data_IF_054667501697
#
_entry.id   IF_054667501697
#
_cell.length_a   1.000
_cell.length_b   1.000
_cell.length_c   1.000
_cell.angle_alpha   90.00
_cell.angle_beta   90.00
_cell.angle_gamma   90.00
#
_symmetry.space_group_name_H-M   'P 1'
#
loop_
_entity.id
_entity.type
_entity.pdbx_description
1 polymer ?
#
# COMPACT_ATOMS: atom_id res chain seq x y z
N UNK A 1 -55.18 35.11 15.59
CA UNK A 1 -55.06 33.97 15.56
C UNK A 1 -54.75 32.86 16.13
N UNK A 2 -55.29 31.94 16.94
CA UNK A 2 -54.81 30.75 17.79
C UNK A 2 -54.72 29.45 16.61
N UNK A 3 -53.55 29.07 17.20
CA UNK A 3 -53.06 27.10 16.24
C UNK A 3 -52.02 27.00 17.15
N UNK A 4 -52.21 26.56 18.90
CA UNK A 4 -52.07 25.63 18.97
C UNK A 4 -50.88 24.38 18.38
N UNK A 5 -50.89 24.19 20.05
CA UNK A 5 -49.64 23.60 20.06
C UNK A 5 -49.32 22.06 19.04
N UNK A 6 -48.43 21.43 19.26
CA UNK A 6 -48.52 20.23 19.21
C UNK A 6 -47.26 19.49 19.34
N UNK A 7 -46.59 18.78 20.22
CA UNK A 7 -45.34 18.15 20.82
C UNK A 7 -45.25 17.07 19.78
N UNK A 8 -44.30 16.46 19.34
CA UNK A 8 -44.49 15.02 19.43
C UNK A 8 -42.61 14.78 19.68
N UNK A 9 -42.33 14.21 21.03
CA UNK A 9 -41.34 13.92 20.59
C UNK A 9 -40.85 12.51 20.23
N UNK A 10 -39.78 12.43 19.68
CA UNK A 10 -39.38 11.14 18.71
C UNK A 10 -38.32 10.27 19.52
N UNK A 11 -38.96 9.64 20.36
CA UNK A 11 -38.26 8.51 21.44
C UNK A 11 -37.14 7.84 20.53
N UNK A 12 -36.05 7.66 20.74
CA UNK A 12 -34.98 7.01 20.44
C UNK A 12 -35.40 5.02 20.59
N UNK A 13 -34.29 4.41 19.93
CA UNK A 13 -34.32 2.79 19.64
C UNK A 13 -35.06 2.25 18.64
N UNK A 14 -34.39 1.52 17.71
CA UNK A 14 -34.24 0.50 17.28
C UNK A 14 -33.52 0.46 16.47
N UNK A 15 -32.02 -0.31 16.63
CA UNK A 15 -31.24 -0.76 16.47
C UNK A 15 -31.51 -1.89 15.81
N UNK A 16 -31.63 -2.40 14.42
CA UNK A 16 -31.81 -3.70 13.71
C UNK A 16 -30.40 -3.99 13.30
N UNK A 17 -29.95 -5.05 14.70
CA UNK A 17 -29.07 -5.35 14.04
C UNK A 17 -29.59 -6.72 13.66
N UNK A 18 -28.83 -7.19 12.51
CA UNK A 18 -29.27 -8.79 11.90
C UNK A 18 -28.16 -9.27 12.31
N UNK A 19 -28.57 -9.56 14.23
CA UNK A 19 -27.80 -10.19 14.24
C UNK A 19 -28.59 -11.99 13.95
N UNK A 20 -27.74 -12.99 13.19
CA UNK A 20 -28.05 -13.84 13.11
C UNK A 20 -27.61 -14.58 14.39
N UNK A 21 -28.29 -15.29 14.93
CA UNK A 21 -27.75 -16.36 16.07
C UNK A 21 -27.51 -17.23 15.78
N UNK A 22 -26.33 -17.84 16.09
CA UNK A 22 -25.56 -19.10 15.58
C UNK A 22 -26.41 -20.24 16.15
N UNK A 23 -26.41 -21.26 15.30
CA UNK A 23 -26.78 -21.94 15.62
C UNK A 23 -26.44 -23.00 16.63
N UNK A 24 -26.78 -24.11 17.62
CA UNK A 24 -25.67 -24.61 18.56
C UNK A 24 -24.78 -25.49 18.32
N UNK A 25 -24.49 -26.13 17.49
CA UNK A 25 -24.00 -27.38 17.26
C UNK A 25 -22.83 -27.64 15.53
N UNK A 26 -22.13 -25.67 15.28
CA UNK A 26 -21.14 -26.14 14.63
C UNK A 26 -20.12 -26.11 15.02
N UNK A 27 -18.73 -27.06 14.83
CA UNK A 27 -17.73 -27.48 15.59
C UNK A 27 -16.88 -26.34 15.21
N UNK A 28 -16.32 -25.80 16.79
CA UNK A 28 -15.03 -24.44 16.88
C UNK A 28 -14.45 -25.04 16.14
N UNK A 29 -13.95 -24.92 14.73
CA UNK A 29 -12.68 -24.70 14.07
C UNK A 29 -12.16 -23.75 14.24
N UNK A 30 -11.08 -23.46 15.47
CA UNK A 30 -10.21 -21.78 15.41
C UNK A 30 -10.03 -21.31 13.66
N UNK A 31 -10.64 -19.80 13.15
CA UNK A 31 -10.22 -19.43 12.31
C UNK A 31 -8.66 -19.55 11.62
N UNK A 32 -8.41 -19.86 10.67
CA UNK A 32 -6.52 -19.68 10.98
C UNK A 32 -6.46 -18.07 11.49
N UNK A 33 -5.27 -17.89 12.03
CA UNK A 33 -5.02 -16.68 11.91
C UNK A 33 -4.62 -15.82 10.76
N UNK A 34 -4.88 -15.02 10.19
CA UNK A 34 -4.35 -14.36 8.97
C UNK A 34 -2.55 -13.73 9.04
N UNK A 35 -2.44 -14.14 7.97
CA UNK A 35 -0.58 -14.06 8.52
C UNK A 35 -0.51 -12.49 8.23
N UNK A 36 0.52 -11.83 9.62
CA UNK A 36 0.65 -10.53 9.72
C UNK A 36 1.48 -10.38 8.32
N UNK A 37 1.42 -9.05 7.72
CA UNK A 37 2.18 -8.51 6.66
C UNK A 37 2.85 -6.98 7.48
N UNK A 38 3.98 -7.18 7.34
CA UNK A 38 5.31 -5.80 7.67
C UNK A 38 6.03 -5.16 6.61
N UNK A 39 6.13 -3.99 6.22
CA UNK A 39 6.63 -3.31 5.49
C UNK A 39 8.16 -3.25 6.05
N UNK A 40 9.17 -3.81 4.72
CA UNK A 40 10.31 -3.48 4.69
C UNK A 40 10.83 -1.70 5.18
N UNK A 41 11.95 -1.43 5.09
CA UNK A 41 12.66 -0.12 5.39
C UNK A 41 12.95 0.58 3.73
N UNK A 42 12.84 1.20 3.33
CA UNK A 42 13.11 2.24 2.58
C UNK A 42 13.95 1.64 1.64
N UNK A 43 14.37 1.13 0.48
CA UNK A 43 15.80 1.45 -0.52
C UNK A 43 15.76 1.90 -1.26
N UNK A 44 16.92 2.45 -1.61
CA UNK A 44 17.06 3.52 -2.51
C UNK A 44 18.94 3.24 -3.33
N UNK A 45 18.90 2.31 -4.31
CA UNK A 45 20.36 2.03 -4.62
C UNK A 45 20.06 3.22 -5.95
N UNK A 46 19.69 3.22 -7.01
CA UNK A 46 20.68 4.31 -7.75
C UNK A 46 19.66 5.75 -7.76
N UNK A 47 20.60 6.54 -8.36
CA UNK A 47 20.57 8.24 -8.81
C UNK A 47 19.96 8.60 -10.00
N UNK A 48 18.61 9.22 -10.71
CA UNK A 48 18.18 9.85 -11.31
C UNK A 48 19.26 10.30 -12.58
N UNK A 49 20.63 9.56 -12.45
CA UNK A 49 21.80 9.89 -13.31
C UNK A 49 21.67 8.98 -15.50
N UNK A 50 22.41 9.58 -15.49
CA UNK A 50 22.21 8.72 -17.28
C UNK A 50 21.40 8.37 -17.73
N UNK A 51 20.87 7.02 -17.55
CA UNK A 51 19.55 6.63 -18.32
C UNK A 51 18.67 6.79 -17.72
N UNK A 52 18.35 6.79 -16.28
CA UNK A 52 16.82 7.33 -15.37
C UNK A 52 17.09 7.04 -14.24
N UNK A 53 16.45 6.47 -13.62
CA UNK A 53 16.38 5.63 -11.96
C UNK A 53 15.91 4.56 -11.90
N UNK A 54 16.88 3.30 -11.54
CA UNK A 54 16.43 2.30 -11.21
C UNK A 54 16.62 1.27 -9.81
N UNK A 55 15.14 1.77 -9.90
CA UNK A 55 15.19 0.61 -8.29
C UNK A 55 14.73 -1.36 -8.59
N UNK A 56 15.58 -1.79 -9.21
CA UNK A 56 15.55 -3.41 -9.61
C UNK A 56 15.62 -4.16 -8.97
N UNK A 57 14.50 -4.94 -8.64
CA UNK A 57 14.76 -5.73 -7.63
C UNK A 57 15.34 -7.01 -6.93
N UNK A 58 16.08 -7.24 -8.56
CA UNK A 58 16.83 -8.53 -8.17
C UNK A 58 18.35 -7.59 -8.10
N UNK A 59 18.77 -6.13 -7.91
CA UNK A 59 19.47 -5.64 -7.67
C UNK A 59 19.83 -5.03 -6.11
N UNK A 60 18.61 -4.65 -5.47
CA UNK A 60 17.72 -4.65 -4.12
C UNK A 60 18.25 -5.39 -3.19
N UNK A 61 17.83 -6.70 -3.75
CA UNK A 61 17.96 -7.92 -3.07
C UNK A 61 19.14 -8.57 -3.05
N UNK A 62 20.00 -8.32 -3.83
CA UNK A 62 21.47 -8.70 -3.88
C UNK A 62 22.24 -7.52 -2.90
N UNK A 63 22.10 -6.66 -2.78
CA UNK A 63 23.00 -5.47 -2.02
C UNK A 63 21.78 -5.36 -1.16
N UNK A 64 20.58 -6.11 -0.41
CA UNK A 64 20.36 -6.07 1.06
C UNK A 64 19.47 -7.57 1.01
N UNK A 65 20.68 -8.81 1.18
CA UNK A 65 20.40 -10.13 1.40
C UNK A 65 19.28 -10.44 2.20
N UNK A 66 18.46 -11.05 2.23
CA UNK A 66 17.94 -11.25 3.32
C UNK A 66 16.58 -10.36 3.94
N UNK A 67 16.49 -8.85 3.60
CA UNK A 67 15.83 -7.73 3.96
C UNK A 67 14.72 -7.88 2.77
N UNK A 68 14.69 -8.35 1.76
CA UNK A 68 13.25 -8.10 0.82
C UNK A 68 12.76 -9.97 1.00
N UNK A 69 11.63 -10.17 1.09
CA UNK A 69 11.21 -11.77 0.69
C UNK A 69 11.10 -11.82 -0.85
N UNK A 70 10.96 -13.42 -0.46
CA UNK A 70 11.29 -13.97 -1.51
C UNK A 70 9.69 -13.34 -3.05
N UNK A 71 8.52 -13.20 -1.89
CA UNK A 71 7.64 -13.07 -2.98
C UNK A 71 6.82 -11.65 -2.60
N UNK A 72 7.37 -10.20 -2.61
CA UNK A 72 6.48 -9.20 -1.74
C UNK A 72 4.84 -9.08 -2.38
N UNK A 73 4.26 -8.78 -1.20
CA UNK A 73 3.03 -8.57 -1.30
C UNK A 73 2.67 -7.46 -2.09
N UNK A 74 2.86 -6.16 -1.59
CA UNK A 74 2.87 -4.67 -1.96
C UNK A 74 4.30 -3.88 -2.04
N UNK A 75 4.65 -3.07 -3.13
CA UNK A 75 5.36 -2.41 -3.30
C UNK A 75 4.55 -0.52 -3.43
N UNK A 76 5.98 0.20 -2.77
CA UNK A 76 5.76 1.50 -2.45
C UNK A 76 6.29 2.21 -3.32
N UNK A 77 6.77 3.35 -3.91
CA UNK A 77 7.47 4.20 -4.42
C UNK A 77 7.30 5.68 -3.95
N UNK A 78 8.49 6.33 -3.57
CA UNK A 78 7.97 7.68 -3.34
C UNK A 78 9.22 8.28 -3.44
N UNK A 79 9.14 9.61 -4.25
CA UNK A 79 10.63 10.56 -4.44
C UNK A 79 11.25 10.36 -2.74
N UNK A 80 12.39 11.17 -3.09
CA UNK A 80 13.48 11.05 -1.88
C UNK A 80 13.38 12.20 -1.36
N UNK A 81 13.24 13.50 -1.99
CA UNK A 81 13.20 14.66 -1.95
C UNK A 81 12.33 15.50 -0.98
N UNK A 82 10.64 14.70 -0.88
CA UNK A 82 9.25 15.64 -0.91
C UNK A 82 8.47 14.34 -0.40
N UNK A 83 8.89 12.68 -0.74
CA UNK A 83 8.15 11.78 -0.25
C UNK A 83 7.02 11.79 -1.10
N UNK A 84 6.51 12.43 -2.44
CA UNK A 84 5.60 12.24 -2.66
C UNK A 84 5.66 11.43 -3.41
N UNK A 85 4.34 10.34 -3.81
CA UNK A 85 4.25 8.93 -4.06
C UNK A 85 4.54 9.43 -5.92
N UNK A 86 4.99 8.09 -5.89
CA UNK A 86 5.48 8.00 -7.44
C UNK A 86 4.29 8.36 -8.22
N UNK A 87 2.75 7.64 -8.42
CA UNK A 87 1.64 7.84 -8.97
C UNK A 87 0.92 9.27 -9.07
N UNK A 88 1.93 10.03 -7.85
CA UNK A 88 1.60 12.29 -7.82
C UNK A 88 2.19 12.53 -8.45
N UNK A 89 3.58 12.49 -9.33
CA UNK A 89 4.16 12.94 -9.57
C UNK A 89 4.09 13.38 -11.11
N UNK A 90 3.67 12.73 -11.98
CA UNK A 90 2.90 12.81 -12.95
C UNK A 90 4.17 12.08 -14.22
N UNK A 91 5.07 11.74 -13.42
CA UNK A 91 6.19 10.70 -14.33
C UNK A 91 5.56 9.34 -14.66
N UNK A 92 5.93 8.72 -16.38
CA UNK A 92 5.58 7.87 -16.58
C UNK A 92 7.20 6.19 -16.38
N UNK A 93 6.46 5.73 -15.53
CA UNK A 93 7.27 4.68 -15.19
C UNK A 93 7.28 2.92 -16.12
N UNK A 94 8.36 2.61 -16.99
CA UNK A 94 8.49 1.68 -17.32
C UNK A 94 8.40 0.57 -16.13
N UNK A 95 8.48 0.46 -15.50
CA UNK A 95 8.77 -0.48 -14.47
C UNK A 95 8.00 -0.22 -12.81
N UNK A 96 6.86 -0.66 -12.97
CA UNK A 96 6.04 -0.43 -11.21
C UNK A 96 5.32 -1.74 -10.67
N UNK A 97 6.11 -2.92 -10.15
CA UNK A 97 5.33 -3.77 -10.39
C UNK A 97 6.32 -4.76 -9.01
N UNK A 98 5.39 -5.71 -8.82
CA UNK A 98 6.05 -6.63 -7.33
C UNK A 98 7.31 -7.23 -7.70
N UNK A 99 7.36 -7.79 -9.02
CA UNK A 99 8.17 -9.12 -9.73
C UNK A 99 9.84 -8.32 -10.46
N UNK A 100 9.54 -7.04 -10.91
CA UNK A 100 10.73 -6.26 -11.54
C UNK A 100 11.20 -5.02 -9.91
N UNK A 101 10.40 -4.51 -9.86
CA UNK A 101 10.61 -3.22 -8.92
C UNK A 101 10.31 -1.92 -9.38
N UNK A 102 10.76 -0.78 -9.65
CA UNK A 102 10.44 0.26 -10.03
C UNK A 102 12.07 0.86 -10.91
N UNK A 103 11.24 1.41 -12.45
CA UNK A 103 12.40 2.07 -12.99
C UNK A 103 11.26 3.27 -13.63
N UNK A 104 12.30 4.22 -13.47
CA UNK A 104 11.93 5.41 -14.23
C UNK A 104 12.74 5.68 -15.38
N UNK A 105 12.60 5.39 -16.49
CA UNK A 105 13.47 6.26 -17.59
C UNK A 105 13.76 7.76 -18.56
N UNK A 106 14.66 8.45 -17.95
CA UNK A 106 14.36 9.74 -18.52
C UNK A 106 13.79 9.74 -19.96
N UNK A 107 14.16 9.18 -21.38
CA UNK A 107 13.54 8.62 -22.67
C UNK A 107 12.00 8.77 -22.58
N UNK A 108 11.47 7.99 -21.63
CA UNK A 108 9.73 7.99 -21.49
C UNK A 108 9.47 9.18 -20.61
N UNK A 109 10.00 10.40 -20.10
CA UNK A 109 9.67 11.67 -19.62
C UNK A 109 9.10 12.40 -20.10
N UNK A 110 7.84 13.32 -20.89
CA UNK A 110 7.42 14.40 -21.41
C UNK A 110 8.64 15.55 -21.50
N UNK A 111 8.96 15.67 -20.22
CA UNK A 111 9.52 17.02 -19.63
C UNK A 111 11.22 16.25 -18.82
N UNK A 112 11.93 16.94 -18.47
CA UNK A 112 12.61 16.76 -18.14
C UNK A 112 13.56 15.02 -17.51
N UNK A 113 14.28 14.88 -16.60
CA UNK A 113 14.66 13.96 -16.35
C UNK A 113 14.26 13.04 -15.21
N UNK A 114 14.00 12.20 -14.92
CA UNK A 114 13.59 11.19 -13.65
C UNK A 114 14.00 11.80 -12.57
N UNK A 115 12.59 12.00 -11.34
CA UNK A 115 13.31 12.21 -9.83
C UNK A 115 13.62 11.03 -9.35
N UNK A 116 14.17 11.30 -7.87
CA UNK A 116 14.89 10.43 -7.38
C UNK A 116 13.59 9.69 -6.52
N UNK A 117 13.78 8.53 -6.74
CA UNK A 117 13.04 7.48 -5.98
C UNK A 117 13.63 6.75 -4.97
N UNK A 118 12.55 6.09 -4.20
CA UNK A 118 12.70 5.10 -2.90
C UNK A 118 11.71 4.21 -2.98
N UNK A 119 11.94 3.03 -2.80
CA UNK A 119 11.10 2.01 -2.91
C UNK A 119 11.14 0.83 -1.95
N UNK A 120 9.88 0.44 -1.10
CA UNK A 120 9.84 -0.18 0.12
C UNK A 120 8.73 -1.93 -0.52
N UNK A 121 8.43 -2.72 0.58
CA UNK A 121 8.12 -3.91 0.04
C UNK A 121 7.46 -4.03 1.48
N UNK A 122 5.85 -4.56 0.84
CA UNK A 122 5.43 -5.83 2.32
C UNK A 122 5.55 -7.34 1.86
N UNK A 123 5.98 -7.38 2.92
CA UNK A 123 6.33 -9.34 3.10
C UNK A 123 5.80 -10.18 4.15
N UNK A 124 5.09 -10.94 4.11
CA UNK A 124 5.16 -11.67 5.54
C UNK A 124 6.22 -11.55 6.92
N UNK A 125 5.76 -10.95 7.76
CA UNK A 125 6.43 -10.71 8.82
C UNK A 125 6.95 -12.63 9.21
N UNK A 126 8.31 -11.99 9.45
CA UNK A 126 9.15 -13.12 10.08
C UNK A 126 8.87 -13.03 12.01
N UNK A 127 8.48 -14.13 12.28
CA UNK A 127 8.31 -13.98 14.05
C UNK A 127 9.43 -14.12 14.55
#
# INVERSE_FOLDING_TARGET
>A
MIKLLSVAIFAALFLESHQRRPSPEEPFYPEPEEPKVCWTKWFDRDNPSGTGDWELLKDLRKENTGKICKYPLYIEAITTDTMTPAISTGQTFYIYNLTQGFVCRNKDQRKGMCRDYKVRFRCLCRN
#
